data_IF_666787011730
#
_entry.id   IF_666787011730
#
_cell.length_a   1.000
_cell.length_b   1.000
_cell.length_c   1.000
_cell.angle_alpha   90.00
_cell.angle_beta   90.00
_cell.angle_gamma   90.00
#
_symmetry.space_group_name_H-M   'P 1'
#
loop_
_entity.id
_entity.type
_entity.pdbx_description
1 polymer ?
#
# COMPACT_ATOMS: atom_id res chain seq x y z
N UNK A 1 -0.70 -2.29 16.27
CA UNK A 1 0.43 -2.09 15.61
C UNK A 1 1.30 -2.66 15.09
N UNK A 2 1.12 -3.70 13.74
CA UNK A 2 1.64 -4.90 13.47
C UNK A 2 2.86 -4.37 12.45
N UNK A 3 2.52 -3.62 11.10
CA UNK A 3 3.54 -3.10 10.85
C UNK A 3 4.69 -1.92 10.95
N UNK A 4 4.25 -1.41 12.05
CA UNK A 4 5.09 -0.44 12.73
C UNK A 4 6.37 -1.63 13.07
N UNK A 5 6.21 -2.80 14.00
CA UNK A 5 7.21 -3.79 14.71
C UNK A 5 7.40 -4.77 13.61
N UNK A 6 7.08 -4.75 12.40
CA UNK A 6 7.81 -5.35 11.62
C UNK A 6 8.61 -4.78 10.85
N UNK A 7 8.45 -3.66 10.57
CA UNK A 7 9.74 -2.47 10.26
C UNK A 7 10.60 -2.29 10.60
N UNK A 8 10.69 -2.70 12.22
CA UNK A 8 12.05 -2.57 12.68
C UNK A 8 12.78 -3.84 12.51
N UNK A 9 12.70 -5.03 11.81
CA UNK A 9 12.82 -6.01 11.26
C UNK A 9 13.28 -6.34 9.79
N UNK A 10 12.35 -5.85 8.71
CA UNK A 10 12.32 -5.51 7.73
C UNK A 10 11.95 -3.86 6.88
N UNK A 11 13.03 -3.62 5.89
CA UNK A 11 12.63 -2.67 5.04
C UNK A 11 11.32 -2.87 4.41
N UNK A 12 10.60 -1.66 4.34
CA UNK A 12 9.42 -1.39 3.87
C UNK A 12 9.62 -0.70 2.78
N UNK A 13 9.40 -0.77 1.35
CA UNK A 13 9.72 0.34 0.47
C UNK A 13 8.03 0.60 -0.46
N UNK A 14 8.16 2.02 -1.18
CA UNK A 14 6.82 2.43 -1.55
C UNK A 14 7.19 1.18 -2.93
N UNK A 15 5.51 1.11 -3.21
CA UNK A 15 4.98 -0.09 -4.48
C UNK A 15 4.62 -1.13 -3.74
N UNK A 16 5.67 -1.66 -3.11
CA UNK A 16 5.74 -3.45 -2.55
C UNK A 16 4.35 -3.17 -2.00
N UNK A 17 3.64 -4.46 -1.90
CA UNK A 17 2.47 -4.90 -1.24
C UNK A 17 2.75 -5.92 0.05
N UNK A 18 1.56 -5.64 0.78
CA UNK A 18 1.50 -6.22 2.08
C UNK A 18 0.03 -7.52 2.40
N UNK A 19 0.26 -8.32 2.56
CA UNK A 19 -1.27 -9.24 3.01
C UNK A 19 -0.81 -10.10 4.59
N UNK A 20 -1.50 -9.85 5.30
CA UNK A 20 -2.20 -10.20 6.42
C UNK A 20 -2.54 -11.85 6.66
N UNK A 21 -1.98 -12.83 6.88
CA UNK A 21 -2.49 -14.52 7.44
C UNK A 21 -3.94 -14.27 7.58
N UNK A 22 -4.82 -14.72 7.24
CA UNK A 22 -6.40 -14.50 7.18
C UNK A 22 -6.50 -15.16 8.87
N UNK A 23 -6.32 -15.94 9.13
CA UNK A 23 -6.18 -16.46 10.89
C UNK A 23 -6.00 -15.32 12.03
N UNK A 24 -4.74 -14.43 11.36
CA UNK A 24 -4.72 -13.24 12.73
C UNK A 24 -6.01 -12.45 13.17
N UNK A 25 -5.79 -12.21 14.26
CA UNK A 25 -6.59 -11.79 15.57
C UNK A 25 -6.51 -9.47 14.48
N UNK A 26 -7.98 -9.81 14.59
CA UNK A 26 -8.16 -7.88 13.98
C UNK A 26 -7.72 -7.60 12.49
N UNK A 27 -6.61 -8.52 12.18
CA UNK A 27 -5.77 -7.73 11.00
C UNK A 27 -6.41 -8.87 9.56
N UNK A 28 -6.21 -9.58 9.94
CA UNK A 28 -6.70 -11.43 9.06
C UNK A 28 -7.02 -10.67 7.97
N UNK A 29 -6.76 -11.52 6.52
CA UNK A 29 -7.17 -11.02 5.10
C UNK A 29 -6.96 -9.72 4.97
N UNK A 30 -6.50 -8.86 5.58
CA UNK A 30 -5.98 -7.47 5.41
C UNK A 30 -5.08 -7.18 4.16
N UNK A 31 -5.02 -6.63 2.90
CA UNK A 31 -4.21 -6.55 1.94
C UNK A 31 -3.72 -4.80 1.93
N UNK A 32 -2.65 -4.78 1.51
CA UNK A 32 -1.89 -3.49 1.66
C UNK A 32 -0.90 -2.94 0.71
N UNK A 33 -1.36 -1.51 0.01
CA UNK A 33 -0.23 -1.38 -0.99
C UNK A 33 0.34 -0.41 0.17
N UNK A 34 1.74 0.21 -0.37
CA UNK A 34 2.68 1.26 0.64
C UNK A 34 2.62 2.28 -0.66
N UNK A 35 2.36 3.18 -0.49
CA UNK A 35 2.92 4.65 -1.17
C UNK A 35 4.04 5.25 -0.53
N UNK A 36 4.48 6.04 -1.35
CA UNK A 36 5.80 7.34 -1.05
C UNK A 36 4.57 8.76 -0.63
N UNK A 37 4.79 8.97 0.74
CA UNK A 37 3.74 10.27 0.74
C UNK A 37 3.98 11.10 0.63
N UNK A 38 4.07 12.49 0.57
CA UNK A 38 4.12 14.08 0.64
C UNK A 38 4.87 14.85 -0.48
N UNK A 39 5.74 16.00 -0.77
CA UNK A 39 6.38 16.79 -1.62
C UNK A 39 7.31 16.05 -2.04
N UNK A 40 7.63 16.45 -3.20
CA UNK A 40 8.47 15.51 -3.95
C UNK A 40 10.03 16.66 -4.07
N UNK A 41 10.08 17.35 -3.21
CA UNK A 41 11.49 18.29 -3.59
C UNK A 41 12.45 17.38 -3.01
N UNK A 42 13.35 16.71 -3.78
CA UNK A 42 15.14 16.01 -4.12
C UNK A 42 14.54 14.89 -3.23
N UNK A 43 14.28 13.70 -3.95
CA UNK A 43 14.35 12.46 -3.65
C UNK A 43 16.27 11.39 -3.17
N UNK A 44 16.73 12.39 -3.87
CA UNK A 44 18.36 12.25 -3.64
C UNK A 44 18.82 12.59 -1.87
N UNK A 45 18.32 13.39 -1.31
CA UNK A 45 18.73 13.65 0.23
C UNK A 45 18.10 13.56 0.75
N UNK A 46 17.07 12.45 0.84
CA UNK A 46 16.26 12.32 2.30
C UNK A 46 16.26 10.97 2.52
N UNK A 47 16.94 11.29 3.90
CA UNK A 47 17.35 10.33 4.93
C UNK A 47 16.30 9.39 5.41
N UNK A 48 14.52 10.29 5.42
CA UNK A 48 13.63 9.83 5.93
C UNK A 48 12.10 10.23 5.20
N UNK A 49 11.31 9.61 5.60
CA UNK A 49 9.92 9.85 4.30
C UNK A 49 9.04 9.27 5.12
N UNK A 50 7.49 9.09 4.33
CA UNK A 50 5.99 9.16 5.08
C UNK A 50 5.79 7.97 3.92
N UNK A 51 5.63 6.81 4.31
CA UNK A 51 5.08 5.58 3.38
C UNK A 51 3.32 5.32 3.86
N UNK A 52 2.64 5.92 3.11
CA UNK A 52 0.95 5.55 3.08
C UNK A 52 1.03 4.42 3.15
N UNK A 53 0.27 3.87 4.02
CA UNK A 53 -0.40 2.54 3.71
C UNK A 53 -1.58 2.35 3.66
N UNK A 54 -2.46 1.81 2.59
CA UNK A 54 -3.29 1.79 2.00
C UNK A 54 -4.05 0.32 1.76
N UNK A 55 -5.26 0.33 2.25
CA UNK A 55 -5.98 -0.82 2.23
C UNK A 55 -6.74 -1.24 0.94
N UNK A 56 -6.52 -2.25 0.09
CA UNK A 56 -6.92 -2.39 -1.00
C UNK A 56 -7.92 -3.83 -1.36
N UNK A 57 -8.55 -3.70 -2.05
CA UNK A 57 -9.59 -5.07 -2.68
C UNK A 57 -8.48 -6.67 -3.11
N UNK A 58 -9.10 -7.53 -2.94
CA UNK A 58 -7.91 -8.49 -3.25
C UNK A 58 -7.94 -9.12 -4.83
N UNK A 59 -8.82 -8.00 -5.86
CA UNK A 59 -8.47 -8.39 -7.13
C UNK A 59 -7.33 -7.01 -7.33
N UNK A 60 -7.09 -6.25 -6.81
CA UNK A 60 -6.30 -5.01 -6.87
C UNK A 60 -4.62 -5.58 -6.69
N UNK A 61 -4.80 -6.39 -5.17
CA UNK A 61 -3.56 -6.94 -4.67
C UNK A 61 -2.98 -7.72 -6.14
N UNK A 62 -3.54 -8.67 -6.40
CA UNK A 62 -3.13 -9.42 -7.63
C UNK A 62 -2.71 -8.97 -8.42
N UNK A 63 -3.51 -7.69 -8.67
CA UNK A 63 -3.17 -6.80 -10.25
C UNK A 63 -1.80 -6.36 -9.71
N UNK A 64 -1.73 -5.89 -8.54
CA UNK A 64 -0.26 -5.00 -7.67
C UNK A 64 0.89 -6.16 -7.61
N UNK A 65 0.48 -7.47 -7.54
CA UNK A 65 1.70 -8.42 -7.99
C UNK A 65 2.33 -9.08 -8.86
N UNK A 66 1.05 -8.88 -10.43
CA UNK A 66 1.02 -9.38 -11.72
C UNK A 66 1.73 -7.97 -12.70
N UNK A 67 1.43 -6.56 -12.42
CA UNK A 67 1.63 -5.50 -13.56
C UNK A 67 3.09 -4.58 -12.27
N UNK A 68 2.24 -4.62 -11.25
CA UNK A 68 3.18 -3.66 -10.44
C UNK A 68 2.43 -2.89 -9.12
N UNK A 69 3.23 -2.48 -7.72
CA UNK A 69 2.26 -1.63 -7.39
C UNK A 69 2.44 -0.10 -7.46
N UNK A 70 3.06 -0.01 -8.87
CA UNK A 70 3.72 2.05 -8.87
C UNK A 70 2.36 1.79 -10.57
N UNK A 71 1.73 0.41 -10.67
CA UNK A 71 0.75 0.60 -11.97
C UNK A 71 -0.39 0.71 -11.03
N UNK A 72 -0.68 -0.24 -9.80
CA UNK A 72 -2.18 0.16 -9.50
C UNK A 72 -1.83 1.65 -8.50
N UNK A 73 -1.61 2.11 -8.01
CA UNK A 73 -1.25 3.54 -7.74
C UNK A 73 -2.01 4.39 -8.49
N UNK A 74 -1.19 3.87 -10.17
CA UNK A 74 -1.70 5.14 -10.98
C UNK A 74 -3.04 5.15 -11.31
N UNK A 75 -3.51 3.43 -10.98
CA UNK A 75 -5.26 3.56 -11.01
C UNK A 75 -5.88 4.04 -10.31
N UNK A 76 -5.71 3.88 -8.93
CA UNK A 76 -6.12 4.03 -7.90
C UNK A 76 -6.42 5.89 -7.54
N UNK A 77 -5.31 6.63 -8.33
CA UNK A 77 -4.93 8.38 -8.35
C UNK A 77 -6.11 8.54 -9.03
N UNK A 78 -6.62 7.41 -10.16
CA UNK A 78 -7.11 8.18 -12.00
C UNK A 78 -8.38 8.15 -11.53
N UNK A 79 -9.61 6.76 -10.70
CA UNK A 79 -10.29 6.57 -9.97
C UNK A 79 -10.67 7.54 -8.65
N UNK A 80 -9.41 8.43 -8.77
CA UNK A 80 -10.08 9.37 -7.37
C UNK A 80 -10.33 8.99 -5.87
N UNK A 81 -9.61 7.61 -5.70
CA UNK A 81 -9.94 6.98 -4.46
C UNK A 81 -8.75 6.59 -3.79
N UNK A 82 -7.66 7.49 -3.96
CA UNK A 82 -6.65 7.49 -3.44
C UNK A 82 -6.25 8.81 -3.00
N UNK A 83 -5.93 9.16 -1.80
CA UNK A 83 -5.02 7.56 -1.20
C UNK A 83 -6.16 7.28 0.35
N UNK A 84 -7.33 7.15 0.05
CA UNK A 84 -7.87 6.52 1.61
C UNK A 84 -7.85 4.96 1.06
N UNK A 85 -8.17 4.25 2.38
CA UNK A 85 -8.22 2.58 2.43
C UNK A 85 -9.55 2.52 2.40
N UNK A 86 -10.89 3.22 1.45
CA UNK A 86 -12.02 3.27 1.81
C UNK A 86 -12.31 1.86 0.53
N UNK A 87 -12.81 0.88 1.42
CA UNK A 87 -13.41 -0.51 0.61
C UNK A 87 -15.32 -0.17 0.29
N UNK A 88 -15.82 0.58 0.36
CA UNK A 88 -17.01 0.81 0.33
C UNK A 88 -17.31 1.58 -1.59
N UNK A 89 -16.62 0.70 -2.43
CA UNK A 89 -16.33 1.25 -3.78
C UNK A 89 -15.84 0.13 -4.49
N UNK A 90 -15.99 0.36 -5.95
CA UNK A 90 -15.48 -0.65 -6.33
C UNK A 90 -14.38 -0.78 -6.73
N UNK A 91 -13.57 -1.78 -7.17
CA UNK A 91 -11.96 -2.50 -6.82
C UNK A 91 -11.84 -1.58 -9.15
N UNK A 92 -10.40 -1.12 -8.59
CA UNK A 92 -10.15 -0.33 -10.16
C UNK A 92 -9.27 -1.44 -11.28
N UNK A 93 -9.22 -2.53 -10.60
CA UNK A 93 -8.55 -3.65 -11.15
C UNK A 93 -8.87 -4.89 -10.92
#
# INVERSE_FOLDING_TARGET
NFIGRYSAQAKLNPNETCEFPAEMEHVGGKRLIFDAYGPTPDRKNRTFGILAVIEVHPSEMEFARTSGGADLIALLKSAGYYPYSDLDREPVA
#
